data_IF_279314050316
#
_entry.id   IF_279314050316
#
_cell.length_a   1.000
_cell.length_b   1.000
_cell.length_c   1.000
_cell.angle_alpha   90.00
_cell.angle_beta   90.00
_cell.angle_gamma   90.00
#
_symmetry.space_group_name_H-M   'P 1'
#
loop_
_entity.id
_entity.type
_entity.pdbx_description
1 polymer ?
#
# COMPACT_ATOMS: atom_id res chain seq x y z
N UNK A 1 -12.14 -11.71 -4.37
CA UNK A 1 -11.21 -11.40 -4.69
C UNK A 1 -11.02 -10.62 -3.67
N UNK A 2 -9.68 -10.57 -2.69
CA UNK A 2 -8.94 -10.03 -1.56
C UNK A 2 -7.91 -9.14 -1.87
N UNK A 3 -7.84 -8.04 -2.23
CA UNK A 3 -6.39 -7.22 -2.20
C UNK A 3 -6.73 -6.62 -0.82
N UNK A 4 -5.23 -6.41 -0.75
CA UNK A 4 -4.76 -5.67 0.88
C UNK A 4 -4.02 -4.52 0.36
N UNK A 5 -4.78 -2.99 0.38
CA UNK A 5 -4.39 -2.18 -0.24
C UNK A 5 -4.04 -1.22 1.23
N UNK A 6 -2.50 -0.87 1.51
CA UNK A 6 -1.84 0.17 2.09
C UNK A 6 -1.38 1.09 2.12
N UNK A 7 -2.45 2.16 2.37
CA UNK A 7 -2.25 3.78 1.66
C UNK A 7 -1.85 4.69 3.13
N UNK A 8 -0.94 5.39 2.24
CA UNK A 8 -0.59 6.71 3.25
C UNK A 8 1.06 7.35 2.79
N UNK A 9 0.96 8.25 3.26
CA UNK A 9 2.07 9.09 2.63
C UNK A 9 3.37 9.01 1.71
N UNK A 10 4.42 8.86 1.26
CA UNK A 10 5.75 9.11 0.98
C UNK A 10 6.47 8.90 2.36
N UNK A 11 7.44 7.99 1.82
CA UNK A 11 8.71 8.14 3.48
C UNK A 11 8.15 7.85 4.56
N UNK A 12 6.63 7.17 4.41
CA UNK A 12 5.78 6.56 5.95
C UNK A 12 6.49 4.83 6.49
N UNK A 13 7.37 4.54 5.56
CA UNK A 13 8.23 3.04 5.79
C UNK A 13 7.12 1.70 4.95
N UNK A 14 6.31 1.97 4.34
CA UNK A 14 5.33 1.03 3.60
C UNK A 14 6.60 0.45 2.84
N UNK A 15 7.38 0.59 2.08
CA UNK A 15 8.46 -0.53 1.71
C UNK A 15 9.36 -1.02 1.99
N UNK A 16 9.67 -0.61 3.61
CA UNK A 16 10.73 -0.55 4.55
C UNK A 16 10.29 -1.97 5.03
N UNK A 17 9.05 -1.99 5.16
CA UNK A 17 8.07 -2.88 6.12
C UNK A 17 6.89 -3.77 5.35
N UNK A 18 7.66 -3.55 3.67
CA UNK A 18 7.05 -4.51 2.95
C UNK A 18 6.71 -6.14 3.50
N UNK A 19 7.40 -6.51 3.26
CA UNK A 19 7.21 -8.33 3.57
C UNK A 19 6.76 -8.76 5.55
N UNK A 20 7.10 -7.75 6.33
CA UNK A 20 6.16 -7.75 7.68
C UNK A 20 4.79 -7.57 7.35
N UNK A 21 4.44 -6.50 6.36
CA UNK A 21 2.85 -6.55 6.30
C UNK A 21 2.47 -7.64 5.21
N UNK A 22 3.33 -8.19 4.34
CA UNK A 22 2.79 -9.17 3.78
C UNK A 22 2.72 -10.49 4.27
N UNK A 23 3.34 -11.00 5.23
CA UNK A 23 3.50 -11.80 6.41
C UNK A 23 1.95 -11.44 7.39
N UNK A 24 2.12 -10.54 7.92
CA UNK A 24 1.04 -10.52 8.69
C UNK A 24 -0.37 -10.31 8.42
N UNK A 25 -0.87 -9.83 7.10
CA UNK A 25 -1.97 -9.95 6.49
C UNK A 25 -2.01 -11.26 5.78
N UNK A 26 -0.87 -12.20 5.23
CA UNK A 26 -1.47 -13.20 5.12
C UNK A 26 -1.41 -13.27 3.43
N UNK A 27 -0.86 -12.33 2.52
CA UNK A 27 -0.30 -11.92 1.52
C UNK A 27 0.62 -12.95 0.64
N UNK A 28 0.20 -13.12 -0.38
CA UNK A 28 0.85 -13.91 -1.19
C UNK A 28 2.14 -12.95 -1.65
N UNK A 29 1.68 -11.99 -2.40
CA UNK A 29 2.92 -10.90 -3.17
C UNK A 29 2.56 -9.48 -2.65
N UNK A 30 3.52 -8.66 -2.73
CA UNK A 30 3.95 -7.05 -2.96
C UNK A 30 3.73 -6.25 -3.65
N UNK A 31 3.00 -5.65 -4.16
CA UNK A 31 3.11 -4.72 -5.21
C UNK A 31 3.28 -3.84 -4.41
N UNK A 32 5.05 -2.53 -4.79
CA UNK A 32 5.06 -1.71 -4.39
C UNK A 32 4.80 -0.49 -5.42
N UNK A 33 4.50 1.04 -5.65
CA UNK A 33 4.43 1.54 -6.58
C UNK A 33 3.51 2.02 -7.35
N UNK A 34 2.31 1.63 -7.17
CA UNK A 34 1.08 1.91 -7.96
C UNK A 34 0.61 3.35 -7.67
N UNK A 35 0.53 4.08 -8.62
CA UNK A 35 0.20 5.44 -8.44
C UNK A 35 -1.82 5.18 -9.60
N UNK A 36 -2.37 6.75 -8.84
CA UNK A 36 -3.71 6.68 -9.71
C UNK A 36 -3.46 7.57 -10.41
N UNK A 37 -3.67 7.07 -11.84
CA UNK A 37 -3.88 7.85 -13.21
C UNK A 37 -2.18 7.61 -13.83
N UNK A 38 -1.62 6.78 -13.52
CA UNK A 38 -0.27 6.35 -14.05
C UNK A 38 -1.35 4.77 -14.82
N UNK A 39 -1.69 5.00 -15.97
CA UNK A 39 -1.53 3.90 -16.84
C UNK A 39 -0.52 3.23 -17.59
N UNK A 40 0.74 4.24 -16.98
CA UNK A 40 2.11 4.11 -17.52
C UNK A 40 3.23 4.03 -16.23
N UNK A 41 3.57 3.59 -15.52
CA UNK A 41 4.55 3.46 -14.59
C UNK A 41 5.88 3.86 -15.25
N UNK A 42 6.83 4.33 -15.24
CA UNK A 42 8.30 4.69 -15.63
C UNK A 42 8.77 3.34 -16.42
N UNK A 43 7.76 1.82 -15.84
CA UNK A 43 8.37 0.63 -16.13
C UNK A 43 6.96 -0.16 -16.67
N UNK A 44 7.13 0.42 -17.85
CA UNK A 44 6.60 -0.38 -19.32
C UNK A 44 5.36 -1.96 -18.98
N UNK A 45 4.89 -1.89 -17.86
CA UNK A 45 3.61 -2.68 -17.54
C UNK A 45 2.12 -2.63 -16.64
N UNK A 46 1.06 -2.72 -17.51
CA UNK A 46 -0.25 -2.56 -16.34
C UNK A 46 0.18 -3.42 -14.95
N UNK A 47 -0.06 -2.85 -14.04
CA UNK A 47 -0.10 -3.53 -12.66
C UNK A 47 -1.04 -4.47 -12.75
N UNK A 48 -0.81 -5.39 -12.66
CA UNK A 48 -1.49 -6.82 -12.80
C UNK A 48 -2.00 -6.98 -11.63
N UNK A 49 -2.85 -6.72 -10.27
CA UNK A 49 -3.22 -7.38 -8.78
C UNK A 49 -3.99 -8.26 -8.85
N UNK A 50 -3.39 -9.27 -8.31
CA UNK A 50 -3.81 -10.88 -7.67
C UNK A 50 -4.91 -11.03 -6.75
N UNK A 51 -5.89 -11.95 -6.72
CA UNK A 51 -6.52 -12.22 -5.33
C UNK A 51 -5.09 -12.63 -4.25
N UNK A 52 -5.25 -11.71 -2.92
CA UNK A 52 -4.01 -12.16 -2.16
C UNK A 52 -2.68 -10.96 -2.11
N UNK A 53 -2.71 -10.38 -2.82
CA UNK A 53 -1.80 -9.34 -3.28
C UNK A 53 -1.60 -8.00 -2.42
N UNK A 54 -0.81 -7.60 -1.59
CA UNK A 54 -0.40 -6.07 -1.06
C UNK A 54 0.13 -5.62 -1.84
N UNK A 55 -0.99 -4.46 -1.85
CA UNK A 55 -0.37 -3.44 -2.55
C UNK A 55 -0.11 -2.44 -1.90
N UNK A 56 1.07 -1.44 -2.15
CA UNK A 56 1.70 -0.18 -1.38
C UNK A 56 1.53 0.89 -2.16
N UNK A 57 0.61 2.03 -1.63
CA UNK A 57 0.41 3.23 -2.65
C UNK A 57 0.62 4.41 -1.47
N UNK A 58 0.76 5.25 -2.38
CA UNK A 58 1.02 6.84 -1.70
C UNK A 58 -0.24 7.07 -1.60
N UNK A 59 -1.13 6.94 -2.95
CA UNK A 59 -2.52 7.50 -2.86
C UNK A 59 -3.49 7.77 -2.49
N UNK A 60 -4.44 8.59 -2.06
CA UNK A 60 -5.58 8.83 -1.35
C UNK A 60 -6.42 7.66 -1.50
N UNK A 61 -7.26 7.23 -0.37
CA UNK A 61 -8.34 5.89 -0.48
C UNK A 61 -9.51 6.17 -1.90
N UNK A 62 -9.66 7.38 -1.76
CA UNK A 62 -10.77 7.68 -3.21
C UNK A 62 -10.39 7.02 -4.20
N UNK A 63 -9.24 7.39 -4.52
CA UNK A 63 -8.38 6.63 -5.64
C UNK A 63 -8.42 5.94 -6.32
N UNK A 64 -8.04 4.75 -4.72
CA UNK A 64 -8.03 3.39 -4.57
C UNK A 64 -9.24 2.52 -5.05
N UNK A 65 -10.39 3.13 -4.28
CA UNK A 65 -11.59 3.14 -4.59
C UNK A 65 -11.84 2.97 -5.77
N UNK A 66 -12.11 4.40 -6.69
CA UNK A 66 -12.43 4.45 -7.90
C UNK A 66 -11.80 3.23 -8.89
N UNK A 67 -10.79 2.96 -8.60
CA UNK A 67 -10.15 2.14 -9.46
C UNK A 67 -10.43 0.42 -9.34
N UNK A 68 -10.71 -0.12 -8.20
CA UNK A 68 -11.09 -1.14 -7.57
C UNK A 68 -12.16 -1.65 -7.38
N UNK A 69 -13.01 -0.72 -6.58
CA UNK A 69 -14.38 -0.32 -6.31
C UNK A 69 -14.43 -1.06 -5.47
N UNK A 70 -15.83 -1.65 -5.10
CA UNK A 70 -16.22 -2.52 -3.50
C UNK A 70 -15.77 -3.87 -3.90
N UNK A 71 -14.68 -4.14 -4.96
CA UNK A 71 -14.64 -5.72 -5.47
C UNK A 71 -13.65 -6.80 -4.44
N UNK A 72 -13.68 -6.11 -2.90
CA UNK A 72 -13.21 -7.20 -1.84
C UNK A 72 -11.90 -6.45 -2.07
N UNK A 73 -11.59 -4.89 -2.23
CA UNK A 73 -10.26 -4.55 -1.15
C UNK A 73 -10.34 -4.21 0.31
N UNK A 74 -9.71 -4.36 0.57
CA UNK A 74 -8.88 -4.00 2.71
C UNK A 74 -8.31 -3.02 2.36
N UNK A 75 -8.78 -1.59 2.50
CA UNK A 75 -8.64 -0.28 2.41
C UNK A 75 -7.31 -0.56 4.26
N UNK A 76 -6.08 -0.19 4.15
CA UNK A 76 -5.45 -0.07 5.31
C UNK A 76 -4.44 1.10 5.41
N UNK A 77 -4.75 2.28 6.32
CA UNK A 77 -4.45 3.25 6.59
C UNK A 77 -2.88 2.58 7.03
N UNK A 78 -1.42 3.29 6.94
CA UNK A 78 -0.07 2.99 6.96
C UNK A 78 -0.25 2.84 8.39
N UNK A 79 -0.54 3.79 8.99
CA UNK A 79 -0.35 4.42 10.63
C UNK A 79 -1.51 2.90 11.27
N UNK A 80 -2.28 2.40 11.12
CA UNK A 80 -2.75 1.15 11.87
C UNK A 80 -1.65 -0.20 11.02
N UNK A 81 -2.00 -0.15 9.97
CA UNK A 81 -0.64 -1.28 9.56
C UNK A 81 0.82 -1.29 10.07
N UNK A 82 1.27 0.15 10.48
CA UNK A 82 2.27 -0.32 11.29
C UNK A 82 2.02 -0.91 12.75
N UNK A 83 0.63 -0.58 13.62
CA UNK A 83 0.46 -0.91 14.35
C UNK A 83 0.74 -2.72 14.45
N UNK A 84 -0.31 -2.74 13.74
CA UNK A 84 -0.55 -4.34 13.82
C UNK A 84 0.67 -5.10 13.56
N UNK A 85 1.72 -4.61 13.03
CA UNK A 85 3.26 -5.45 12.74
C UNK A 85 3.88 -4.92 14.08
N UNK A 86 3.63 -4.29 14.80
CA UNK A 86 4.25 -3.42 16.02
C UNK A 86 5.58 -2.43 15.72
N UNK A 87 5.24 -2.19 14.99
CA UNK A 87 6.40 -1.12 14.31
C UNK A 87 5.61 0.62 15.22
N UNK A 88 6.35 1.08 15.44
CA UNK A 88 5.82 2.57 16.35
C UNK A 88 5.62 3.51 15.15
N UNK A 89 4.60 4.45 15.43
CA UNK A 89 4.33 5.30 14.70
C UNK A 89 4.87 5.70 13.26
N UNK A 90 4.31 6.20 12.39
CA UNK A 90 5.06 6.93 11.29
C UNK A 90 5.82 7.96 11.76
N UNK A 91 7.37 7.97 11.40
CA UNK A 91 8.25 8.96 12.33
C UNK A 91 8.01 9.96 11.57
N UNK A 92 7.77 10.99 12.63
CA UNK A 92 7.34 12.51 12.34
C UNK A 92 8.81 12.96 11.42
N UNK A 93 8.53 13.08 10.25
CA UNK A 93 9.61 13.94 9.31
C UNK A 93 9.93 14.64 10.17
N UNK A 94 11.36 14.66 10.58
CA UNK A 94 11.99 15.82 10.95
C UNK A 94 12.31 16.91 10.21
N UNK A 95 11.56 17.80 10.31
CA UNK A 95 11.80 19.18 10.01
C UNK A 95 13.33 19.90 10.07
N UNK A 96 13.96 19.55 8.80
CA UNK A 96 15.55 19.86 8.95
C UNK A 96 15.27 21.56 9.11
N UNK A 97 15.51 21.91 10.43
CA UNK A 97 16.12 23.18 10.48
C UNK A 97 17.11 23.92 9.61
#
# INVERSE_FOLDING_TARGET
MTITVIHGPQASGKTFHAERFRKHFGCRDVVDGWRPGSDLSDHSEPVVLRNGDLLLTNANPDAVMKRFGDRGVRLIPIEQARRMIGVGPVPKRRQRR
#
